data_IF_560739037210
#
_entry.id   IF_560739037210
#
_cell.length_a   1.000
_cell.length_b   1.000
_cell.length_c   1.000
_cell.angle_alpha   90.00
_cell.angle_beta   90.00
_cell.angle_gamma   90.00
#
_symmetry.space_group_name_H-M   'P 1'
#
loop_
_entity.id
_entity.type
_entity.pdbx_description
1 polymer ?
#
# COMPACT_ATOMS: atom_id res chain seq x y z
N UNK A 1 13.99 -18.91 -62.28
CA UNK A 1 12.41 -18.17 -62.32
C UNK A 1 12.29 -17.85 -60.94
N UNK A 2 11.68 -16.59 -61.39
CA UNK A 2 11.68 -15.77 -59.89
C UNK A 2 10.10 -15.80 -59.87
N UNK A 3 9.61 -16.02 -58.62
CA UNK A 3 8.63 -16.36 -58.55
C UNK A 3 7.88 -15.16 -56.98
N UNK A 4 7.24 -14.12 -57.56
CA UNK A 4 7.77 -13.16 -57.07
C UNK A 4 6.06 -13.01 -56.15
N UNK A 5 5.86 -12.67 -54.67
CA UNK A 5 5.02 -12.81 -53.71
C UNK A 5 4.29 -11.35 -53.70
N UNK A 6 3.37 -11.16 -54.21
CA UNK A 6 2.34 -9.60 -54.37
C UNK A 6 2.08 -9.36 -52.86
N UNK A 7 2.06 -8.40 -52.21
CA UNK A 7 1.63 -7.97 -50.69
C UNK A 7 0.03 -7.43 -51.52
N UNK A 8 -0.88 -8.02 -50.79
CA UNK A 8 -2.21 -8.08 -51.35
C UNK A 8 -2.30 -6.55 -50.03
N UNK A 9 -2.70 -5.39 -50.62
CA UNK A 9 -3.16 -4.25 -49.33
C UNK A 9 -4.34 -4.25 -48.55
N UNK A 10 -4.11 -3.77 -47.45
CA UNK A 10 -5.76 -4.27 -46.16
C UNK A 10 -6.28 -2.99 -46.57
N UNK A 11 -7.45 -2.91 -47.39
CA UNK A 11 -8.34 -1.44 -47.09
C UNK A 11 -8.99 -1.48 -46.00
N UNK A 12 -8.48 -0.46 -45.59
CA UNK A 12 -8.86 -0.20 -43.66
C UNK A 12 -10.44 0.08 -43.89
N UNK A 13 -11.27 -0.04 -43.14
CA UNK A 13 -13.34 0.12 -43.37
C UNK A 13 -13.23 2.08 -43.07
N UNK A 14 -13.95 2.33 -44.13
CA UNK A 14 -14.17 3.78 -43.60
C UNK A 14 -15.27 4.26 -42.81
N UNK A 15 -15.10 4.50 -41.55
CA UNK A 15 -15.83 4.67 -40.71
C UNK A 15 -16.93 6.07 -41.07
N UNK A 16 -18.25 5.40 -41.56
CA UNK A 16 -19.15 7.25 -41.92
C UNK A 16 -19.50 7.53 -40.10
N UNK A 17 -19.57 8.93 -40.31
CA UNK A 17 -20.54 9.48 -38.88
C UNK A 17 -21.18 9.38 -39.04
N UNK A 18 -22.23 9.54 -37.56
CA UNK A 18 -23.66 9.30 -37.19
C UNK A 18 -23.86 10.95 -37.52
N UNK A 19 -24.97 11.53 -38.17
CA UNK A 19 -25.38 12.55 -37.90
C UNK A 19 -26.40 12.77 -36.24
N UNK A 20 -26.01 13.45 -35.76
CA UNK A 20 -26.65 14.09 -34.87
C UNK A 20 -27.61 15.08 -35.45
N UNK A 21 -28.89 14.98 -34.91
CA UNK A 21 -30.01 15.65 -35.38
C UNK A 21 -30.02 16.93 -33.91
N UNK A 22 -29.95 17.93 -34.14
CA UNK A 22 -30.12 18.85 -33.31
C UNK A 22 -31.42 19.48 -33.21
N UNK A 23 -32.45 19.07 -32.49
CA UNK A 23 -33.62 19.47 -31.45
C UNK A 23 -33.39 20.35 -30.95
N UNK A 24 -33.57 21.78 -30.39
CA UNK A 24 -33.48 22.21 -29.05
C UNK A 24 -34.92 21.87 -28.03
N UNK A 25 -34.27 21.38 -27.15
CA UNK A 25 -35.31 21.42 -25.94
C UNK A 25 -36.11 22.31 -25.54
N UNK A 26 -36.64 22.28 -25.06
CA UNK A 26 -37.60 23.51 -24.15
C UNK A 26 -37.29 24.12 -23.04
N UNK A 27 -36.62 25.63 -22.57
CA UNK A 27 -36.67 25.64 -21.21
C UNK A 27 -37.90 25.42 -20.43
N UNK A 28 -37.75 24.62 -19.34
CA UNK A 28 -38.43 25.09 -18.42
C UNK A 28 -38.54 26.30 -17.65
N UNK A 29 -39.40 26.67 -17.58
CA UNK A 29 -39.16 28.48 -16.61
C UNK A 29 -39.66 28.33 -15.08
N UNK A 30 -38.46 27.94 -14.27
CA UNK A 30 -39.27 28.13 -12.63
C UNK A 30 -38.91 29.66 -12.05
N UNK A 31 -40.29 29.99 -12.30
CA UNK A 31 -40.71 31.34 -11.29
C UNK A 31 -40.37 31.38 -9.93
N UNK A 32 -39.14 32.38 -9.91
CA UNK A 32 -38.79 32.82 -8.30
C UNK A 32 -40.18 33.77 -7.83
N UNK A 33 -40.51 33.47 -6.37
CA UNK A 33 -41.39 34.18 -5.57
C UNK A 33 -40.30 35.33 -5.07
N UNK A 34 -40.50 36.66 -5.27
CA UNK A 34 -40.34 37.69 -4.31
C UNK A 34 -40.39 37.31 -2.99
N UNK A 35 -39.33 37.75 -2.62
CA UNK A 35 -39.52 38.11 -0.57
C UNK A 35 -38.37 39.12 -0.69
N UNK A 36 -39.04 40.05 0.14
CA UNK A 36 -38.46 41.50 0.80
C UNK A 36 -37.80 41.51 1.47
N UNK A 37 -36.22 41.57 1.43
CA UNK A 37 -35.32 42.37 2.67
C UNK A 37 -36.07 43.04 3.81
N UNK A 38 -36.77 42.64 4.98
CA UNK A 38 -36.32 43.17 5.97
C UNK A 38 -36.23 42.21 7.74
N UNK A 39 -35.25 43.00 8.37
CA UNK A 39 -35.26 42.47 9.89
C UNK A 39 -34.28 41.73 10.15
N UNK A 40 -33.35 42.74 10.91
CA UNK A 40 -32.14 41.92 11.54
C UNK A 40 -32.42 40.53 12.81
N UNK A 41 -31.75 39.81 12.41
CA UNK A 41 -31.72 38.98 13.60
C UNK A 41 -30.21 38.23 13.54
N UNK A 42 -29.32 38.36 14.53
CA UNK A 42 -27.98 37.28 14.66
C UNK A 42 -28.38 36.08 14.68
N UNK A 43 -27.61 35.51 13.25
CA UNK A 43 -27.19 34.06 13.04
C UNK A 43 -27.12 33.43 14.31
N UNK A 44 -27.44 32.47 15.06
CA UNK A 44 -26.45 31.66 15.97
C UNK A 44 -25.60 30.69 14.94
N UNK A 45 -24.96 30.53 15.05
CA UNK A 45 -23.40 29.16 14.12
C UNK A 45 -24.15 28.21 14.54
N UNK A 46 -25.43 27.43 14.21
CA UNK A 46 -25.50 25.99 14.95
C UNK A 46 -24.38 25.07 13.77
N UNK A 47 -23.15 24.77 15.32
CA UNK A 47 -22.43 24.04 15.01
C UNK A 47 -23.49 22.66 14.52
N UNK A 48 -22.67 21.59 13.45
CA UNK A 48 -22.72 20.26 12.96
C UNK A 48 -22.75 19.88 14.68
N UNK A 49 -23.42 18.82 14.63
CA UNK A 49 -23.88 17.73 15.92
C UNK A 49 -22.96 16.64 15.56
N UNK A 50 -21.52 16.85 15.01
CA UNK A 50 -20.90 15.31 14.76
C UNK A 50 -20.48 14.43 16.03
N UNK A 51 -20.93 13.33 16.62
CA UNK A 51 -20.55 13.05 18.06
C UNK A 51 -19.17 13.15 18.10
N UNK A 52 -18.72 14.04 19.08
CA UNK A 52 -17.08 13.76 19.37
C UNK A 52 -17.00 11.66 19.76
N UNK A 53 -15.77 12.27 19.52
CA UNK A 53 -14.93 10.42 19.37
C UNK A 53 -15.34 9.94 20.92
N UNK A 54 -15.90 8.88 21.18
CA UNK A 54 -15.83 7.81 22.23
C UNK A 54 -14.11 7.60 22.31
N UNK A 55 -14.11 7.64 23.72
CA UNK A 55 -12.45 7.09 23.98
C UNK A 55 -12.76 5.66 24.11
N UNK A 56 -12.46 4.94 22.85
CA UNK A 56 -12.70 3.53 23.02
C UNK A 56 -11.67 3.06 23.09
N UNK A 57 -11.43 2.68 24.82
CA UNK A 57 -10.80 1.50 24.88
C UNK A 57 -11.67 0.61 25.18
N UNK A 58 -12.08 0.05 24.27
CA UNK A 58 -12.95 -0.94 23.93
C UNK A 58 -12.23 -2.40 23.45
N UNK A 59 -12.17 -2.94 24.46
CA UNK A 59 -11.18 -4.72 24.07
C UNK A 59 -12.08 -4.99 23.38
N UNK A 60 -11.17 -5.91 22.01
CA UNK A 60 -11.68 -6.59 20.74
C UNK A 60 -12.79 -7.40 21.37
N UNK A 61 -13.99 -7.24 20.24
CA UNK A 61 -14.59 -8.49 20.73
C UNK A 61 -14.50 -10.06 19.52
N UNK A 62 -13.50 -9.98 19.49
CA UNK A 62 -13.15 -11.60 18.51
C UNK A 62 -12.54 -12.41 19.63
N UNK A 63 -13.32 -12.83 20.76
CA UNK A 63 -12.70 -14.03 21.32
C UNK A 63 -13.60 -14.95 20.96
N UNK A 64 -12.54 -15.87 19.91
CA UNK A 64 -13.42 -17.59 19.47
C UNK A 64 -12.29 -18.26 20.06
N UNK A 65 -13.22 -19.19 20.95
CA UNK A 65 -12.88 -19.72 22.00
C UNK A 65 -12.35 -21.06 21.21
N UNK A 66 -10.83 -20.69 21.55
CA UNK A 66 -9.76 -22.15 20.36
C UNK A 66 -8.16 -21.60 20.35
N UNK A 67 -7.53 -21.77 21.28
CA UNK A 67 -6.58 -20.89 21.65
C UNK A 67 -6.40 -19.63 21.42
N UNK A 68 -5.17 -19.29 22.34
CA UNK A 68 -4.44 -18.10 22.32
C UNK A 68 -3.90 -17.58 20.68
N UNK A 69 -4.30 -16.71 19.96
CA UNK A 69 -3.73 -16.04 18.75
C UNK A 69 -1.99 -16.76 18.89
N UNK A 70 -1.70 -15.89 20.36
CA UNK A 70 0.16 -16.07 20.99
C UNK A 70 0.15 -17.40 21.15
N UNK A 71 -0.52 -18.49 21.37
CA UNK A 71 -0.11 -19.84 21.62
C UNK A 71 0.68 -20.67 20.43
N UNK A 72 0.46 -20.23 19.16
CA UNK A 72 1.12 -20.69 18.12
C UNK A 72 2.67 -20.33 18.60
N UNK A 73 3.26 -21.85 19.07
CA UNK A 73 5.02 -21.57 18.63
C UNK A 73 5.46 -21.30 17.55
N UNK A 74 6.29 -20.21 18.15
CA UNK A 74 6.58 -19.46 17.35
C UNK A 74 7.52 -20.15 16.26
N UNK A 75 7.23 -20.59 15.03
CA UNK A 75 8.34 -21.55 14.42
C UNK A 75 8.93 -20.22 13.20
N UNK A 76 10.18 -19.99 13.49
CA UNK A 76 10.62 -19.02 12.91
C UNK A 76 11.43 -19.13 11.16
N UNK A 77 11.61 -20.93 10.95
CA UNK A 77 11.77 -21.27 9.87
C UNK A 77 10.84 -21.22 8.97
N UNK A 78 9.54 -20.99 9.49
CA UNK A 78 8.24 -20.80 8.33
C UNK A 78 7.81 -19.61 8.96
N UNK A 79 8.42 -18.72 9.18
CA UNK A 79 8.39 -17.06 9.32
C UNK A 79 8.78 -15.90 8.02
N UNK A 80 8.30 -15.22 7.61
CA UNK A 80 8.88 -14.42 6.87
C UNK A 80 8.69 -12.88 7.04
N UNK A 81 9.91 -12.20 6.96
CA UNK A 81 9.81 -10.59 7.48
C UNK A 81 9.52 -9.95 5.55
N UNK A 82 8.21 -9.28 5.65
CA UNK A 82 8.51 -8.65 4.57
C UNK A 82 8.58 -7.24 4.47
N UNK A 83 9.53 -6.36 4.13
CA UNK A 83 9.89 -5.03 4.18
C UNK A 83 9.91 -4.48 3.12
N UNK A 84 8.94 -3.35 3.21
CA UNK A 84 8.09 -3.13 1.96
C UNK A 84 8.59 -1.75 1.94
N UNK A 85 9.01 -1.32 0.65
CA UNK A 85 9.24 0.23 0.11
C UNK A 85 9.73 1.22 1.00
N UNK A 86 10.90 0.35 1.29
CA UNK A 86 11.87 1.42 2.18
C UNK A 86 12.89 1.88 1.09
N UNK A 87 12.61 2.94 0.53
CA UNK A 87 13.37 3.39 -0.80
C UNK A 87 13.33 4.37 -0.72
N UNK A 88 14.85 5.42 -1.19
CA UNK A 88 14.89 7.00 -0.65
C UNK A 88 13.35 7.99 -1.26
N UNK A 89 13.04 7.25 -2.64
CA UNK A 89 12.14 8.36 -2.76
C UNK A 89 10.55 8.26 -2.16
N UNK A 90 10.30 7.32 -1.32
CA UNK A 90 9.54 7.29 -0.13
C UNK A 90 9.30 8.02 1.15
N UNK A 91 11.37 8.17 1.29
CA UNK A 91 11.61 8.06 2.84
C UNK A 91 12.49 9.40 3.15
N UNK A 92 13.32 9.84 2.41
CA UNK A 92 13.99 10.73 1.84
C UNK A 92 13.55 12.21 1.50
N UNK A 93 14.12 12.98 2.65
CA UNK A 93 13.74 14.38 2.26
C UNK A 93 13.64 15.09 0.80
N UNK A 94 12.67 15.49 0.22
CA UNK A 94 12.24 16.06 -0.93
C UNK A 94 12.16 14.82 -2.05
N UNK A 95 12.05 13.50 -1.84
CA UNK A 95 11.69 12.24 -2.34
C UNK A 95 10.22 12.70 -2.80
N UNK A 96 10.15 12.15 -4.20
CA UNK A 96 8.87 12.57 -4.63
C UNK A 96 7.50 11.80 -4.19
N UNK A 97 7.85 10.76 -3.73
CA UNK A 97 7.02 10.09 -3.29
C UNK A 97 6.81 9.93 -1.42
N UNK A 98 7.55 11.09 -1.23
CA UNK A 98 7.78 10.98 0.33
C UNK A 98 6.47 10.57 1.18
N UNK A 99 6.68 9.66 2.04
CA UNK A 99 6.14 9.41 2.96
C UNK A 99 6.16 9.85 4.35
N UNK A 100 6.11 11.21 5.11
CA UNK A 100 5.95 11.94 6.25
C UNK A 100 6.65 11.52 7.68
N UNK A 101 6.36 10.27 7.65
CA UNK A 101 6.20 9.78 8.96
C UNK A 101 7.24 8.38 8.92
N UNK A 102 8.23 8.24 7.53
CA UNK A 102 8.56 7.15 7.45
C UNK A 102 10.43 7.31 7.27
N UNK A 103 11.39 8.22 7.65
CA UNK A 103 12.12 8.34 7.89
C UNK A 103 12.25 8.21 9.97
N UNK A 104 11.03 8.46 10.43
CA UNK A 104 11.54 8.05 11.78
C UNK A 104 12.04 6.66 12.18
N UNK A 105 10.94 5.96 10.92
CA UNK A 105 10.76 4.38 11.09
C UNK A 105 11.88 3.16 11.13
N UNK A 106 12.99 4.08 10.22
CA UNK A 106 14.27 3.46 9.75
C UNK A 106 15.07 2.93 10.72
N UNK A 107 15.22 3.07 11.81
CA UNK A 107 15.87 2.65 13.16
C UNK A 107 15.12 1.57 13.18
N UNK A 108 13.80 1.38 13.65
CA UNK A 108 12.96 0.57 13.83
C UNK A 108 13.05 -0.80 12.59
N UNK A 109 13.16 -0.28 11.64
CA UNK A 109 12.99 -1.42 10.42
C UNK A 109 14.74 -1.96 10.16
N UNK A 110 15.61 -1.18 10.52
CA UNK A 110 16.93 -1.78 10.60
C UNK A 110 17.01 -3.11 11.81
N UNK A 111 16.46 -2.37 13.12
CA UNK A 111 16.28 -3.53 14.27
C UNK A 111 15.29 -4.74 14.15
N UNK A 112 14.36 -4.57 13.56
CA UNK A 112 13.34 -5.46 13.12
C UNK A 112 14.56 -6.78 11.94
N UNK A 113 14.93 -6.15 10.85
CA UNK A 113 15.48 -7.13 9.55
C UNK A 113 16.83 -7.85 10.96
N UNK A 114 17.57 -6.64 11.69
CA UNK A 114 18.93 -7.89 12.14
C UNK A 114 18.12 -8.63 13.72
N UNK A 115 17.00 -8.57 14.13
CA UNK A 115 16.52 -9.85 15.13
C UNK A 115 16.07 -10.67 13.77
N UNK A 116 15.33 -10.45 12.48
CA UNK A 116 14.72 -11.51 11.54
C UNK A 116 15.57 -12.12 11.24
N UNK A 117 17.22 -11.83 11.34
CA UNK A 117 18.63 -12.68 10.61
C UNK A 117 18.92 -13.50 11.82
N UNK A 118 18.80 -12.88 13.53
CA UNK A 118 19.15 -13.55 14.12
C UNK A 118 18.11 -14.91 15.01
N UNK A 119 17.23 -14.63 14.61
CA UNK A 119 16.45 -15.84 14.54
C UNK A 119 15.76 -16.85 12.91
N UNK A 120 16.63 -16.42 11.92
CA UNK A 120 16.69 -17.33 10.48
C UNK A 120 15.33 -17.12 9.63
N UNK A 121 14.85 -15.88 10.24
CA UNK A 121 13.50 -15.40 9.50
C UNK A 121 13.86 -15.21 7.96
N UNK A 122 13.30 -15.29 7.14
CA UNK A 122 13.00 -15.15 5.67
C UNK A 122 12.90 -13.79 5.03
N UNK A 123 14.05 -13.17 4.69
CA UNK A 123 13.81 -11.95 5.32
C UNK A 123 13.38 -11.35 3.12
N UNK A 124 12.48 -10.94 3.10
CA UNK A 124 11.94 -10.64 1.58
C UNK A 124 11.86 -8.99 1.51
N UNK A 125 12.85 -7.99 0.73
CA UNK A 125 12.97 -7.22 0.70
C UNK A 125 12.24 -6.49 -0.89
N UNK A 126 10.84 -5.98 -0.21
CA UNK A 126 9.54 -5.83 -1.25
C UNK A 126 9.71 -4.23 -1.88
N UNK A 127 10.05 -4.24 -2.95
CA UNK A 127 10.52 -2.90 -3.80
C UNK A 127 9.74 -2.98 -5.20
N UNK A 128 9.53 -1.44 -5.29
CA UNK A 128 9.31 -0.72 -6.60
C UNK A 128 10.38 -0.49 -7.64
N UNK A 129 10.31 -1.29 -8.78
CA UNK A 129 11.22 -0.52 -9.92
C UNK A 129 10.46 -0.28 -11.71
N UNK A 130 9.56 0.79 -11.61
CA UNK A 130 8.63 0.98 -12.75
C UNK A 130 9.59 1.33 -13.74
N UNK A 131 8.98 1.04 -14.64
CA UNK A 131 9.25 0.88 -16.13
C UNK A 131 9.59 2.71 -16.38
N UNK A 132 10.78 3.24 -16.78
CA UNK A 132 11.16 4.88 -16.80
C UNK A 132 9.92 5.63 -17.66
N UNK A 133 8.94 4.62 -18.57
CA UNK A 133 8.18 5.51 -19.34
C UNK A 133 6.45 5.42 -18.50
N UNK A 134 6.70 4.92 -17.51
CA UNK A 134 5.69 4.60 -16.14
C UNK A 134 4.59 3.85 -16.84
N UNK A 135 4.88 3.02 -17.88
CA UNK A 135 3.63 2.05 -18.36
C UNK A 135 3.08 1.02 -17.65
N UNK A 136 3.97 0.60 -16.49
CA UNK A 136 3.58 -0.16 -15.44
C UNK A 136 2.94 0.47 -14.36
N UNK A 137 2.67 2.09 -14.18
CA UNK A 137 2.71 2.59 -12.96
C UNK A 137 1.51 2.58 -13.20
N UNK A 138 0.50 2.45 -11.32
CA UNK A 138 -0.85 3.05 -11.29
C UNK A 138 -1.60 4.13 -12.04
N UNK A 139 -2.33 4.05 -12.58
CA UNK A 139 -3.26 4.75 -13.80
C UNK A 139 -2.89 6.02 -13.07
N UNK A 140 -3.51 6.25 -11.83
CA UNK A 140 -3.45 7.96 -11.51
C UNK A 140 -1.85 8.78 -11.11
N UNK A 141 -0.96 7.56 -11.09
CA UNK A 141 0.29 8.29 -10.99
C UNK A 141 1.20 8.60 -12.59
N UNK A 142 0.78 8.01 -13.26
CA UNK A 142 1.14 8.25 -14.71
C UNK A 142 1.78 9.52 -15.21
N UNK A 143 1.13 10.44 -14.33
CA UNK A 143 1.42 11.77 -14.38
C UNK A 143 2.84 12.28 -13.97
N UNK A 144 3.33 10.98 -13.37
CA UNK A 144 4.34 11.60 -12.69
C UNK A 144 5.89 11.11 -13.47
N UNK A 145 5.28 10.39 -14.49
CA UNK A 145 6.55 9.70 -15.71
C UNK A 145 6.56 10.84 -16.79
N UNK A 146 6.90 11.40 -17.68
CA UNK A 146 7.54 11.30 -18.83
C UNK A 146 8.78 11.47 -19.42
N UNK A 147 8.74 11.88 -21.05
CA UNK A 147 10.34 11.39 -21.29
C UNK A 147 11.34 12.77 -21.09
N UNK A 148 12.54 11.95 -20.35
CA UNK A 148 13.51 13.13 -20.24
C UNK A 148 13.18 13.47 -18.55
N UNK A 149 12.55 12.96 -17.67
CA UNK A 149 12.71 12.60 -16.50
C UNK A 149 12.65 11.71 -15.47
N UNK A 150 13.29 11.37 -15.23
CA UNK A 150 13.21 10.16 -14.12
C UNK A 150 12.29 10.19 -12.76
N UNK A 151 10.96 9.39 -13.35
CA UNK A 151 9.60 9.43 -12.21
C UNK A 151 10.24 8.54 -10.84
N UNK A 152 9.29 8.05 -10.18
CA UNK A 152 9.59 8.16 -8.62
C UNK A 152 9.64 6.80 -8.88
N UNK A 153 10.83 5.82 -7.95
CA UNK A 153 11.12 4.30 -8.42
C UNK A 153 11.41 3.97 -9.61
N UNK A 154 11.91 4.57 -10.21
CA UNK A 154 12.33 4.51 -11.72
C UNK A 154 13.33 3.34 -11.97
N UNK A 155 13.20 2.01 -12.28
CA UNK A 155 14.38 1.41 -12.83
C UNK A 155 15.92 1.46 -12.58
N UNK A 156 16.62 1.50 -12.04
CA UNK A 156 17.91 2.02 -12.06
C UNK A 156 18.47 3.49 -11.53
N UNK A 157 17.42 4.02 -10.47
CA UNK A 157 17.02 5.52 -10.12
C UNK A 157 17.50 5.52 -8.61
N UNK A 158 18.75 6.16 -8.36
CA UNK A 158 19.01 6.31 -7.05
C UNK A 158 17.73 6.33 -5.88
N UNK A 159 16.74 6.91 -6.54
CA UNK A 159 15.30 6.97 -5.43
C UNK A 159 15.21 5.89 -5.50
N UNK A 160 15.26 4.76 -6.65
CA UNK A 160 14.53 3.71 -6.03
C UNK A 160 15.51 2.59 -5.51
N UNK A 161 16.67 2.90 -4.97
CA UNK A 161 17.64 2.29 -3.81
C UNK A 161 17.16 2.11 -2.76
N UNK A 162 17.21 1.30 -2.06
CA UNK A 162 17.06 1.01 -0.18
C UNK A 162 17.48 2.58 0.28
N UNK A 163 16.85 3.11 1.28
CA UNK A 163 18.00 3.94 2.34
C UNK A 163 18.88 3.58 2.83
N UNK A 164 20.14 4.27 3.47
CA UNK A 164 20.78 4.00 4.20
C UNK A 164 20.54 2.80 5.45
N UNK A 165 21.59 1.79 5.44
CA UNK A 165 21.28 1.15 6.75
C UNK A 165 20.87 0.02 6.41
N UNK A 166 19.66 -0.35 5.64
CA UNK A 166 19.04 -0.90 4.99
C UNK A 166 19.94 -1.77 3.64
N UNK A 167 20.57 -2.98 3.98
CA UNK A 167 21.40 -3.97 2.43
C UNK A 167 20.87 -5.20 2.88
N UNK A 168 20.24 -5.88 1.50
CA UNK A 168 20.00 -6.94 0.92
C UNK A 168 21.47 -7.66 1.44
N UNK A 169 21.17 -8.65 1.83
CA UNK A 169 22.40 -9.68 1.94
C UNK A 169 22.14 -10.78 1.68
N UNK A 170 23.28 -11.73 1.43
CA UNK A 170 23.37 -12.97 0.60
C UNK A 170 22.10 -14.08 1.49
N UNK A 171 21.19 -14.59 1.24
CA UNK A 171 19.94 -15.37 1.63
C UNK A 171 18.94 -14.71 1.37
N UNK A 172 18.62 -13.45 1.53
CA UNK A 172 18.01 -12.51 1.74
C UNK A 172 16.89 -12.50 0.00
N UNK A 173 15.57 -12.53 0.42
CA UNK A 173 15.36 -12.65 -0.74
C UNK A 173 14.56 -10.96 -1.92
N UNK A 174 15.00 -10.41 -3.08
CA UNK A 174 13.87 -9.32 -3.10
C UNK A 174 13.33 -9.43 -4.19
N UNK A 175 12.21 -8.85 -3.60
CA UNK A 175 10.88 -9.00 -4.51
C UNK A 175 10.36 -7.26 -5.12
N UNK A 176 10.24 -7.01 -6.82
CA UNK A 176 9.75 -5.98 -7.56
C UNK A 176 8.77 -6.49 -7.72
N UNK A 177 7.64 -5.28 -7.23
CA UNK A 177 5.94 -5.00 -7.29
C UNK A 177 5.95 -3.75 -8.19
N UNK A 178 4.74 -3.95 -8.59
CA UNK A 178 4.22 -2.61 -9.39
C UNK A 178 2.91 -2.05 -9.39
N UNK A 179 2.11 -2.64 -8.21
CA UNK A 179 0.96 -2.68 -7.14
C UNK A 179 0.98 -2.32 -6.05
N UNK A 180 -0.03 -1.80 -5.32
CA UNK A 180 0.32 -1.64 -3.42
C UNK A 180 0.58 -3.24 -2.92
N UNK A 181 -0.39 -4.28 -3.03
CA UNK A 181 -0.30 -5.40 -2.57
C UNK A 181 1.29 -5.80 -3.36
N UNK A 182 2.07 -6.50 -2.59
CA UNK A 182 3.08 -7.33 -2.70
C UNK A 182 2.66 -8.55 -3.51
N UNK A 183 1.66 -9.23 -3.26
CA UNK A 183 1.59 -10.53 -3.79
C UNK A 183 1.13 -10.06 -5.35
N UNK A 184 0.01 -8.86 -5.49
CA UNK A 184 -0.42 -8.82 -6.67
C UNK A 184 0.12 -8.95 -7.89
N UNK A 185 -0.16 -9.73 -9.00
CA UNK A 185 0.90 -9.94 -10.45
C UNK A 185 2.70 -10.49 -9.90
N UNK A 186 2.85 -10.73 -8.82
CA UNK A 186 3.67 -11.21 -8.41
C UNK A 186 4.28 -12.91 -8.22
N UNK A 187 5.15 -13.19 -7.65
CA UNK A 187 5.60 -14.78 -7.53
C UNK A 187 5.84 -14.63 -5.99
N UNK A 188 5.10 -13.92 -5.52
CA UNK A 188 5.44 -13.71 -3.85
C UNK A 188 4.96 -14.67 -3.23
N UNK A 189 3.78 -15.26 -3.28
CA UNK A 189 2.95 -16.83 -3.20
C UNK A 189 3.72 -17.58 -3.16
N UNK A 190 4.18 -18.29 -4.44
CA UNK A 190 4.63 -19.10 -4.63
C UNK A 190 6.13 -19.42 -4.47
N UNK A 191 6.87 -18.32 -4.01
CA UNK A 191 8.43 -18.03 -3.77
C UNK A 191 8.26 -18.76 -1.92
N UNK A 192 6.98 -17.84 -1.27
CA UNK A 192 6.98 -18.60 0.21
C UNK A 192 6.48 -19.96 -0.02
N UNK A 193 5.59 -20.30 -0.22
CA UNK A 193 5.09 -21.84 -0.44
C UNK A 193 6.26 -22.62 -0.59
N UNK A 194 6.91 -22.41 -1.63
CA UNK A 194 8.30 -23.65 -1.89
C UNK A 194 9.42 -23.22 -0.65
N UNK A 195 9.23 -22.28 -0.01
CA UNK A 195 10.19 -22.09 1.21
C UNK A 195 8.96 -22.85 2.58
N UNK A 196 8.35 -22.99 2.67
CA UNK A 196 7.36 -23.68 3.72
C UNK A 196 6.89 -22.37 4.77
N UNK A 197 7.12 -21.32 4.16
CA UNK A 197 6.29 -19.90 5.06
C UNK A 197 5.09 -20.34 5.06
N UNK A 198 4.30 -19.99 6.51
CA UNK A 198 2.78 -19.87 6.12
C UNK A 198 2.86 -19.28 7.49
N UNK A 199 3.63 -17.99 7.89
CA UNK A 199 3.79 -16.75 8.95
C UNK A 199 4.36 -16.10 8.29
N UNK A 200 3.66 -14.28 8.94
CA UNK A 200 4.07 -13.50 8.11
C UNK A 200 4.32 -12.44 9.18
N UNK A 201 5.48 -11.54 9.20
CA UNK A 201 5.67 -10.25 9.55
C UNK A 201 6.24 -9.53 8.79
N UNK A 202 5.50 -7.82 8.80
CA UNK A 202 5.24 -6.78 8.10
C UNK A 202 5.42 -5.67 8.44
N UNK A 203 7.08 -4.67 7.63
CA UNK A 203 7.40 -3.31 8.10
C UNK A 203 7.46 -2.47 6.63
N UNK A 204 7.58 -1.29 6.90
CA UNK A 204 7.85 -0.60 6.02
C UNK A 204 7.21 0.31 5.27
N UNK A 205 6.47 1.09 4.47
CA UNK A 205 5.78 2.35 4.05
C UNK A 205 4.92 1.71 3.33
N UNK A 206 3.49 2.31 2.93
CA UNK A 206 3.02 3.34 3.64
C UNK A 206 1.66 2.33 3.99
N UNK A 207 1.48 3.02 5.22
CA UNK A 207 -0.02 1.56 6.17
C UNK A 207 -1.24 1.65 5.57
N UNK A 208 -1.51 2.66 4.96
CA UNK A 208 -2.94 2.34 4.38
C UNK A 208 -3.15 2.20 2.54
N UNK A 209 -1.77 1.64 2.00
CA UNK A 209 -1.68 1.40 1.08
C UNK A 209 -0.56 0.25 0.24
N UNK A 210 0.82 0.27 0.37
CA UNK A 210 1.19 -1.12 0.49
C UNK A 210 1.31 -1.86 1.23
N UNK A 211 1.21 -1.43 3.02
CA UNK A 211 1.09 -2.61 4.15
C UNK A 211 -0.11 -3.06 4.11
N UNK A 212 -1.60 -2.32 4.20
CA UNK A 212 -2.62 -2.86 3.92
C UNK A 212 -3.30 -3.83 3.45
N UNK A 213 -3.14 -3.22 1.73
CA UNK A 213 -3.17 -4.52 0.67
C UNK A 213 -2.24 -5.73 1.07
N UNK A 214 -1.09 -5.56 1.32
CA UNK A 214 -0.06 -6.65 1.40
C UNK A 214 -0.99 -7.56 2.63
N UNK A 215 -1.28 -7.25 3.45
CA UNK A 215 -1.80 -7.59 4.84
C UNK A 215 -2.93 -8.25 4.84
N UNK A 216 -3.99 -7.67 3.76
CA UNK A 216 -5.20 -8.48 2.93
C UNK A 216 -5.26 -9.44 2.43
N UNK A 217 -4.26 -9.10 1.51
CA UNK A 217 -4.01 -10.20 0.45
C UNK A 217 -3.48 -11.36 1.45
N UNK A 218 -2.53 -11.47 1.91
CA UNK A 218 -2.25 -12.25 2.82
C UNK A 218 -3.25 -13.19 4.35
N UNK A 219 -3.67 -12.17 4.86
CA UNK A 219 -5.04 -12.91 5.25
C UNK A 219 -6.08 -13.91 4.26
N UNK A 220 -6.25 -13.04 3.03
CA UNK A 220 -7.41 -13.91 2.39
C UNK A 220 -6.33 -15.33 1.76
N UNK A 221 -4.87 -15.69 1.44
CA UNK A 221 -4.30 -16.15 1.12
C UNK A 221 -3.82 -17.52 2.08
N UNK A 222 -4.65 -17.37 3.66
CA UNK A 222 -4.42 -18.28 4.56
C UNK A 222 -2.81 -18.00 5.78
N UNK A 223 -2.18 -16.79 5.35
CA UNK A 223 -0.82 -17.05 6.18
C UNK A 223 -1.43 -16.64 7.52
N UNK A 224 -0.81 -17.65 8.32
CA UNK A 224 -1.48 -17.35 9.75
C UNK A 224 -0.54 -17.97 10.64
N UNK A 225 -0.45 -17.01 11.39
CA UNK A 225 -0.21 -15.18 12.14
C UNK A 225 0.30 -14.92 10.96
N UNK A 226 -0.64 -13.72 10.80
CA UNK A 226 0.29 -12.06 10.38
C UNK A 226 0.11 -11.11 11.24
N UNK A 227 1.31 -10.76 11.09
CA UNK A 227 1.91 -9.22 12.22
C UNK A 227 2.33 -8.06 11.49
N UNK A 228 2.28 -6.99 12.09
CA UNK A 228 2.47 -5.88 11.46
C UNK A 228 3.03 -5.00 12.83
N UNK A 229 4.45 -4.99 12.66
CA UNK A 229 5.04 -4.20 13.69
C UNK A 229 4.73 -2.65 13.51
N UNK A 230 3.82 -2.09 14.31
CA UNK A 230 3.12 -0.79 14.31
C UNK A 230 4.02 -0.08 14.50
N UNK A 231 5.42 0.10 15.11
CA UNK A 231 6.22 1.36 14.71
C UNK A 231 7.05 1.35 13.90
N UNK A 232 7.27 0.10 13.05
CA UNK A 232 8.20 -0.60 12.28
C UNK A 232 7.84 -0.34 10.87
N UNK A 233 6.24 0.78 10.96
CA UNK A 233 5.31 0.91 9.65
C UNK A 233 4.98 2.43 9.81
N UNK A 234 4.97 3.23 8.86
CA UNK A 234 4.15 4.65 8.70
C UNK A 234 3.57 4.96 7.80
N UNK A 235 2.88 6.09 8.21
CA UNK A 235 2.27 7.01 6.46
C UNK A 235 1.87 8.58 6.44
N UNK A 236 1.68 8.78 5.96
CA UNK A 236 1.92 10.24 5.95
C UNK A 236 1.36 11.45 6.68
N UNK A 237 0.34 10.82 8.17
CA UNK A 237 0.39 11.15 9.15
C UNK A 237 0.18 10.05 10.60
N UNK A 238 0.34 10.04 11.70
CA UNK A 238 -0.37 9.77 12.96
C UNK A 238 -1.62 8.83 12.62
N UNK A 239 -3.35 9.74 12.13
CA UNK A 239 -4.01 9.28 12.40
C UNK A 239 -4.52 8.37 11.22
N UNK A 240 -3.91 8.26 10.26
CA UNK A 240 -4.03 7.57 9.03
C UNK A 240 -3.40 6.53 9.61
N UNK A 241 -2.13 6.07 9.85
CA UNK A 241 -1.01 4.93 10.48
C UNK A 241 -2.38 4.41 11.76
N UNK A 242 -2.86 5.03 12.64
CA UNK A 242 -3.49 4.63 13.66
C UNK A 242 -4.82 3.72 12.73
N UNK A 243 -5.97 4.46 12.53
CA UNK A 243 -7.32 3.98 11.64
C UNK A 243 -6.77 2.72 10.80
N UNK A 244 -5.81 2.71 10.15
CA UNK A 244 -5.15 1.38 9.22
C UNK A 244 -4.93 0.14 10.47
N UNK A 245 -4.12 0.77 11.36
CA UNK A 245 -3.72 -0.13 12.18
C UNK A 245 -5.00 -0.67 13.03
N UNK A 246 -5.97 -0.58 13.37
CA UNK A 246 -7.02 -0.25 13.97
C UNK A 246 -7.64 -1.13 12.91
N UNK A 247 -7.99 -1.15 11.94
CA UNK A 247 -8.69 -1.75 10.54
C UNK A 247 -8.02 -2.97 10.57
N UNK A 248 -6.75 -3.34 10.52
CA UNK A 248 -6.07 -4.61 10.42
C UNK A 248 -6.48 -5.38 11.97
N UNK A 249 -6.10 -4.84 12.67
CA UNK A 249 -6.37 -5.51 14.26
C UNK A 249 -7.90 -6.38 14.37
N UNK A 250 -8.86 -5.54 13.90
CA UNK A 250 -10.48 -6.03 13.38
C UNK A 250 -10.90 -7.39 12.49
N UNK A 251 -9.63 -7.59 11.52
CA UNK A 251 -9.16 -8.54 11.08
C UNK A 251 -8.50 -9.68 11.86
N UNK A 252 -8.44 -9.86 12.53
CA UNK A 252 -7.00 -10.88 13.41
C UNK A 252 -5.84 -11.15 13.38
N UNK A 253 -4.73 -9.72 12.78
CA UNK A 253 -3.57 -9.21 12.35
C UNK A 253 -2.91 -8.82 13.78
N UNK A 254 -2.17 -9.37 13.98
CA UNK A 254 -1.07 -9.23 15.39
C UNK A 254 -0.74 -7.49 15.06
N UNK A 255 -0.66 -6.45 15.74
CA UNK A 255 -0.14 -5.20 15.68
C UNK A 255 1.02 -4.97 16.99
N UNK A 256 2.07 -5.43 17.23
CA UNK A 256 3.11 -5.27 18.06
C UNK A 256 4.12 -4.40 17.63
N UNK A 257 4.47 -3.77 18.88
CA UNK A 257 5.36 -2.78 18.73
C UNK A 257 6.93 -3.25 18.62
N UNK A 258 8.23 -2.96 18.09
CA UNK A 258 9.19 -3.89 17.98
C UNK A 258 9.83 -4.30 18.79
N UNK A 259 9.51 -3.53 20.29
CA UNK A 259 9.78 -4.29 21.27
C UNK A 259 8.97 -5.50 22.26
N UNK A 260 7.76 -5.85 21.74
CA UNK A 260 7.05 -6.71 22.46
C UNK A 260 7.12 -7.69 21.21
N UNK A 261 7.31 -7.33 19.98
CA UNK A 261 8.13 -8.55 18.83
C UNK A 261 9.28 -8.87 18.76
N UNK A 262 10.11 -8.57 19.68
CA UNK A 262 11.67 -9.02 19.94
C UNK A 262 11.61 -9.26 21.08
N UNK A 263 11.14 -9.19 21.79
CA UNK A 263 11.52 -10.31 23.39
C UNK A 263 10.99 -11.17 23.58
N UNK A 264 11.97 -12.11 24.00
CA UNK A 264 11.42 -13.68 24.41
C UNK A 264 10.32 -13.59 25.19
N UNK A 265 9.36 -14.13 24.90
CA UNK A 265 7.99 -14.90 25.32
C UNK A 265 8.06 -15.30 27.06
N UNK A 266 8.04 -14.90 27.98
CA UNK A 266 9.16 -15.24 29.26
C UNK A 266 8.03 -16.49 29.28
#
# INVERSE_FOLDING_TARGET
MVKTVVWSTFVRPQYKPAHFNHSPLPFLKLSTPNLSFRGTNTVHNKRSNWPKPLSLRSKSVLAVAGADPLEMAEDWNRTALLVIDMQKDFIEDGGPMLVKGGKDIVPNVIKAVDVARQRGILIVWVVREHDPLGRDVELFRRHLYAAGKVGPTSKGSEGAELVDGLVIKEGDYKLVKTRFSAFFATHLHSVLQGAGINSLVVTGVQTPNCIRQTVYDAVALDYQPVTVIVDATAAATPDIHLANVFDMENIGVATPTLQEWSEPKA
#
